data_IF_132688356363
#
_entry.id   IF_132688356363
#
_cell.length_a   1.000
_cell.length_b   1.000
_cell.length_c   1.000
_cell.angle_alpha   90.00
_cell.angle_beta   90.00
_cell.angle_gamma   90.00
#
_symmetry.space_group_name_H-M   'P 1'
#
loop_
_entity.id
_entity.type
_entity.pdbx_description
1 polymer ?
#
# COMPACT_ATOMS: atom_id res chain seq x y z
N UNK A 1 -42.05 4.56 19.32
CA UNK A 1 -41.78 3.09 18.67
C UNK A 1 -40.70 3.32 17.53
N UNK A 2 -39.49 3.49 17.92
CA UNK A 2 -37.89 3.39 16.84
C UNK A 2 -37.96 1.68 16.54
N UNK A 3 -38.12 1.65 15.25
CA UNK A 3 -37.57 0.73 14.29
C UNK A 3 -36.11 0.38 14.63
N UNK A 4 -35.76 -1.19 15.12
CA UNK A 4 -34.50 -1.47 15.19
C UNK A 4 -34.06 -1.74 13.31
N UNK A 5 -33.56 -1.29 13.22
CA UNK A 5 -32.81 -1.42 12.23
C UNK A 5 -32.27 -3.15 12.28
N UNK A 6 -32.22 -3.87 10.96
CA UNK A 6 -31.46 -5.21 11.13
C UNK A 6 -30.58 -4.96 11.50
N UNK A 7 -29.69 -5.83 11.81
CA UNK A 7 -28.07 -5.67 12.24
C UNK A 7 -27.64 -6.28 10.73
N UNK A 8 -27.00 -5.57 10.09
CA UNK A 8 -26.21 -6.32 9.11
C UNK A 8 -24.76 -7.33 9.53
N UNK A 9 -25.55 -8.09 9.06
CA UNK A 9 -24.44 -9.42 8.95
C UNK A 9 -22.85 -8.72 8.05
N UNK A 10 -21.80 -8.40 9.04
CA UNK A 10 -20.80 -8.56 8.64
C UNK A 10 -20.52 -9.86 8.06
N UNK A 11 -20.57 -10.22 7.64
CA UNK A 11 -20.02 -11.13 6.35
C UNK A 11 -18.30 -10.62 6.69
N UNK A 12 -17.77 -12.09 7.06
CA UNK A 12 -16.37 -12.32 7.05
C UNK A 12 -15.77 -12.46 5.64
N UNK A 13 -15.26 -11.21 5.27
CA UNK A 13 -14.88 -11.69 3.50
C UNK A 13 -13.80 -12.78 3.55
N UNK A 14 -14.09 -13.72 2.73
CA UNK A 14 -12.96 -14.92 2.37
C UNK A 14 -11.88 -14.64 1.82
N UNK A 15 -10.92 -14.33 2.32
CA UNK A 15 -9.52 -13.68 1.59
C UNK A 15 -9.11 -15.05 0.86
N UNK A 16 -9.08 -15.90 1.54
CA UNK A 16 -8.87 -17.13 0.55
C UNK A 16 -9.79 -17.26 -1.15
N UNK A 17 -10.40 -17.08 -1.02
CA UNK A 17 -11.72 -17.06 -2.02
C UNK A 17 -11.26 -15.65 -3.24
N UNK A 18 -11.35 -14.97 -2.39
CA UNK A 18 -11.38 -13.42 -3.88
C UNK A 18 -10.51 -12.30 -2.82
N UNK A 19 -9.51 -11.76 -3.77
CA UNK A 19 -8.88 -10.45 -3.29
C UNK A 19 -10.31 -9.47 -2.42
N UNK A 20 -9.12 -8.53 -1.99
CA UNK A 20 -10.16 -7.02 -1.83
C UNK A 20 -9.56 -6.19 -2.93
N UNK A 21 -8.46 -6.11 -3.06
CA UNK A 21 -7.16 -5.44 -4.09
C UNK A 21 -7.02 -6.42 -5.05
N UNK A 22 -6.97 -5.69 -6.55
CA UNK A 22 -6.25 -5.79 -7.65
C UNK A 22 -5.56 -5.29 -8.65
N UNK A 23 -4.51 -4.64 -8.09
CA UNK A 23 -3.31 -4.06 -8.43
C UNK A 23 -2.94 -4.30 -10.28
N UNK A 24 -3.71 -3.19 -11.11
CA UNK A 24 -2.84 -3.34 -12.67
C UNK A 24 -1.79 -2.19 -12.78
N UNK A 25 -0.71 -2.72 -12.83
CA UNK A 25 0.09 -1.64 -13.33
C UNK A 25 0.01 -1.56 -15.01
N UNK A 26 -0.90 -0.71 -15.25
CA UNK A 26 -1.67 -0.74 -16.53
C UNK A 26 -0.24 -0.27 -17.71
N UNK A 27 0.78 0.69 -17.35
CA UNK A 27 2.02 1.08 -18.29
C UNK A 27 3.16 0.93 -17.24
N UNK A 28 4.41 0.78 -17.91
CA UNK A 28 5.28 1.37 -17.41
C UNK A 28 5.99 3.20 -17.74
N UNK A 29 5.19 3.37 -18.40
CA UNK A 29 5.56 5.04 -18.99
C UNK A 29 5.48 5.93 -18.23
N UNK A 30 6.40 6.92 -17.47
CA UNK A 30 6.36 7.69 -16.60
C UNK A 30 7.57 9.38 -16.82
N UNK A 31 6.47 10.20 -16.71
CA UNK A 31 7.36 11.34 -16.81
C UNK A 31 8.40 11.87 -15.61
N UNK A 32 8.50 10.65 -14.52
CA UNK A 32 8.72 10.85 -13.59
C UNK A 32 10.10 10.16 -13.67
N UNK A 33 11.71 10.42 -12.78
CA UNK A 33 12.67 9.54 -12.21
C UNK A 33 13.19 8.91 -11.48
N UNK A 34 11.75 9.10 -9.91
CA UNK A 34 12.22 8.77 -8.84
C UNK A 34 12.99 7.74 -8.70
N UNK A 35 13.89 7.50 -7.43
CA UNK A 35 14.88 7.31 -7.27
C UNK A 35 14.16 5.77 -6.41
N UNK A 36 13.20 5.96 -6.01
CA UNK A 36 12.45 4.34 -5.00
C UNK A 36 11.86 3.51 -5.92
N UNK A 37 11.68 3.90 -6.97
CA UNK A 37 10.83 3.65 -8.15
C UNK A 37 11.20 1.95 -8.35
N UNK A 38 9.95 1.65 -7.85
CA UNK A 38 10.12 -0.31 -7.91
C UNK A 38 9.87 -0.70 -9.29
N UNK A 39 9.25 -0.03 -10.22
CA UNK A 39 8.82 -0.46 -11.99
C UNK A 39 9.84 -0.07 -12.59
N UNK A 40 10.87 0.86 -12.06
CA UNK A 40 11.83 1.57 -12.80
C UNK A 40 11.40 1.92 -14.60
N UNK A 41 10.25 2.76 -14.09
CA UNK A 41 9.47 3.55 -14.94
C UNK A 41 10.50 4.00 -16.08
N UNK A 42 9.74 4.23 -17.23
CA UNK A 42 10.47 4.77 -18.37
C UNK A 42 9.54 5.74 -19.19
N UNK A 43 10.62 6.40 -19.97
CA UNK A 43 9.27 7.65 -20.53
C UNK A 43 8.15 7.34 -21.93
N UNK A 44 8.30 6.04 -22.27
CA UNK A 44 7.95 5.40 -23.36
C UNK A 44 7.27 4.12 -22.39
N UNK A 45 6.03 3.73 -23.46
CA UNK A 45 5.01 2.87 -23.22
C UNK A 45 6.28 1.37 -23.75
N UNK A 46 6.21 0.31 -22.84
CA UNK A 46 7.16 -0.94 -23.36
C UNK A 46 6.28 -1.94 -24.44
N UNK A 47 6.34 -2.43 -25.23
CA UNK A 47 5.83 -3.67 -26.28
C UNK A 47 5.77 -4.45 -25.03
N UNK A 48 4.66 -5.28 -25.32
CA UNK A 48 3.81 -6.18 -24.76
C UNK A 48 2.94 -5.68 -23.56
N UNK A 49 2.55 -4.62 -23.61
CA UNK A 49 1.36 -4.11 -22.26
C UNK A 49 0.47 -4.86 -23.42
N UNK A 50 -0.86 -4.60 -22.13
CA UNK A 50 -1.99 -5.35 -23.16
C UNK A 50 -2.58 -4.42 -23.58
N UNK A 51 -2.98 -4.90 -24.73
CA UNK A 51 -3.86 -4.24 -25.62
C UNK A 51 -5.44 -3.86 -24.72
N UNK A 52 -6.00 -2.90 -25.67
CA UNK A 52 -7.43 -2.33 -25.18
C UNK A 52 -8.27 -3.62 -24.97
N UNK A 53 -8.72 -4.60 -25.91
CA UNK A 53 -8.68 -5.68 -25.64
C UNK A 53 -8.68 -6.65 -24.97
N UNK A 54 -7.75 -6.69 -24.41
CA UNK A 54 -6.95 -7.73 -23.15
C UNK A 54 -6.94 -7.20 -22.35
N UNK A 55 -6.92 -5.96 -21.84
CA UNK A 55 -7.21 -5.06 -20.60
C UNK A 55 -8.67 -4.87 -20.69
N UNK A 56 -9.63 -5.11 -21.25
CA UNK A 56 -11.05 -4.68 -21.65
C UNK A 56 -11.43 -6.66 -20.51
N UNK A 57 -10.96 -7.66 -21.02
CA UNK A 57 -11.23 -8.75 -21.13
C UNK A 57 -10.54 -9.28 -19.39
N UNK A 58 -9.53 -8.50 -19.23
CA UNK A 58 -8.92 -8.97 -18.15
C UNK A 58 -9.99 -8.12 -16.94
N UNK A 59 -10.32 -6.98 -17.21
CA UNK A 59 -11.25 -6.39 -16.58
C UNK A 59 -12.51 -7.10 -16.32
N UNK A 60 -13.30 -7.71 -17.34
CA UNK A 60 -14.62 -8.68 -17.18
C UNK A 60 -13.95 -9.81 -16.25
N UNK A 61 -12.74 -10.52 -16.32
CA UNK A 61 -12.65 -11.48 -15.49
C UNK A 61 -12.56 -11.29 -14.05
N UNK A 62 -12.48 -10.37 -13.33
CA UNK A 62 -12.66 -10.20 -12.03
C UNK A 62 -14.40 -9.89 -11.49
N UNK A 63 -14.90 -9.65 -12.75
CA UNK A 63 -16.76 -10.41 -11.74
C UNK A 63 -16.49 -11.71 -11.67
N UNK A 64 -15.46 -12.54 -12.01
CA UNK A 64 -15.81 -14.25 -11.68
C UNK A 64 -15.44 -14.10 -10.05
N UNK A 65 -14.39 -13.34 -9.04
CA UNK A 65 -14.52 -12.93 -8.23
C UNK A 65 -15.51 -13.04 -7.29
N UNK A 66 -17.33 -12.65 -7.88
CA UNK A 66 -18.39 -12.53 -7.02
C UNK A 66 -18.68 -11.02 -6.35
N UNK A 67 -19.56 -11.28 -5.75
CA UNK A 67 -19.54 -9.86 -4.86
C UNK A 67 -19.20 -9.86 -3.46
N UNK A 68 -18.85 -9.23 -2.31
CA UNK A 68 -18.67 -7.68 -3.22
C UNK A 68 -17.16 -7.69 -4.61
N UNK A 69 -17.10 -7.05 -5.68
CA UNK A 69 -16.06 -6.88 -6.38
C UNK A 69 -14.72 -6.87 -5.48
N UNK A 70 -13.77 -6.61 -6.13
CA UNK A 70 -12.62 -6.70 -5.65
C UNK A 70 -12.14 -5.00 -6.26
N UNK A 71 -11.72 -4.21 -5.79
CA UNK A 71 -11.23 -2.81 -6.61
C UNK A 71 -10.12 -2.96 -6.86
N UNK A 72 -10.47 -2.41 -8.32
CA UNK A 72 -9.46 -2.52 -9.22
C UNK A 72 -8.30 -1.25 -8.97
N UNK A 73 -7.26 -1.35 -8.56
CA UNK A 73 -6.35 -0.60 -8.19
C UNK A 73 -5.40 0.07 -9.86
N UNK A 74 -6.09 0.83 -10.41
CA UNK A 74 -5.02 0.98 -11.51
C UNK A 74 -3.67 2.01 -11.56
N UNK A 75 -2.98 1.69 -11.48
CA UNK A 75 -1.26 2.07 -11.10
C UNK A 75 -0.35 2.05 -12.00
N UNK A 76 0.45 2.15 -11.78
CA UNK A 76 1.68 2.19 -13.42
C UNK A 76 3.61 3.01 -13.12
N UNK A 77 3.54 3.03 -14.08
CA UNK A 77 4.38 4.45 -13.55
C UNK A 77 3.69 5.54 -13.62
N UNK A 78 3.12 6.46 -14.75
CA UNK A 78 1.79 7.03 -14.67
C UNK A 78 0.54 6.57 -15.42
N UNK A 79 -0.52 6.09 -14.63
CA UNK A 79 -1.35 5.38 -15.29
C UNK A 79 -2.02 6.25 -16.12
N UNK A 80 -1.86 7.86 -16.26
CA UNK A 80 -2.73 8.86 -17.28
C UNK A 80 -1.65 9.02 -18.50
N UNK A 81 -0.84 8.03 -18.52
CA UNK A 81 0.08 7.45 -19.81
C UNK A 81 -0.76 6.72 -20.55
N UNK A 82 -1.65 5.85 -19.98
CA UNK A 82 -2.27 4.98 -20.73
C UNK A 82 -3.48 5.51 -21.67
N UNK A 83 -3.40 5.25 -23.20
CA UNK A 83 -4.16 5.99 -23.88
C UNK A 83 -5.55 5.47 -23.95
N UNK A 84 -5.56 4.37 -23.02
CA UNK A 84 -6.80 3.72 -23.58
C UNK A 84 -8.05 3.49 -21.54
N UNK A 85 -7.17 4.43 -20.40
CA UNK A 85 -7.54 4.68 -19.66
C UNK A 85 -8.92 5.04 -19.32
N UNK A 86 -9.62 5.73 -19.94
CA UNK A 86 -11.32 6.26 -19.68
C UNK A 86 -11.90 5.21 -20.65
N UNK A 87 -11.39 4.15 -21.39
CA UNK A 87 -11.96 3.50 -21.71
C UNK A 87 -12.22 1.62 -20.80
N UNK A 88 -10.96 1.76 -20.10
CA UNK A 88 -10.98 0.93 -18.76
C UNK A 88 -11.62 1.33 -17.14
N UNK A 89 -11.67 2.39 -17.69
CA UNK A 89 -12.75 2.90 -16.45
C UNK A 89 -14.36 2.60 -16.34
N UNK A 90 -14.68 3.00 -18.05
CA UNK A 90 -16.20 2.59 -18.40
C UNK A 90 -16.12 0.86 -18.33
N UNK A 91 -15.17 0.49 -18.50
CA UNK A 91 -15.59 -1.22 -18.51
C UNK A 91 -16.11 -1.44 -17.58
N UNK A 92 -14.55 -1.34 -16.66
CA UNK A 92 -15.44 -1.68 -14.94
C UNK A 92 -16.29 -0.89 -14.55
N UNK A 93 -16.91 0.06 -14.95
CA UNK A 93 -17.85 0.86 -14.45
C UNK A 93 -19.18 0.26 -14.63
N UNK A 94 -19.29 -0.69 -15.95
CA UNK A 94 -20.90 -1.14 -16.75
C UNK A 94 -20.29 -2.71 -16.11
N UNK A 95 -19.17 -3.59 -15.64
CA UNK A 95 -19.24 -4.43 -14.93
C UNK A 95 -19.41 -4.26 -13.19
N UNK A 96 -19.65 -3.50 -13.03
CA UNK A 96 -19.32 -2.93 -11.30
C UNK A 96 -18.23 -3.35 -10.53
N UNK A 97 -17.11 -3.31 -11.08
CA UNK A 97 -15.82 -3.21 -10.57
C UNK A 97 -15.03 -2.18 -10.32
N UNK A 98 -15.44 -1.71 -8.57
CA UNK A 98 -15.03 -0.15 -8.53
C UNK A 98 -13.60 0.49 -8.86
N UNK A 99 -12.87 1.42 -9.23
CA UNK A 99 -11.99 1.68 -9.24
C UNK A 99 -11.59 2.75 -8.68
N UNK A 100 -10.15 2.59 -8.47
CA UNK A 100 -8.98 4.30 -7.78
C UNK A 100 -7.66 3.84 -8.33
N UNK A 101 -6.95 4.97 -8.78
CA UNK A 101 -5.86 5.33 -9.42
C UNK A 101 -4.89 5.85 -8.52
N UNK A 102 -4.22 5.64 -8.58
CA UNK A 102 -2.57 5.58 -8.44
C UNK A 102 -1.82 6.66 -9.49
N UNK A 103 -1.93 8.07 -10.15
CA UNK A 103 -1.83 8.62 -11.16
C UNK A 103 0.08 9.22 -10.09
N UNK A 104 0.98 9.56 -11.23
CA UNK A 104 1.91 10.44 -10.71
C UNK A 104 1.41 12.12 -11.31
N UNK A 105 2.08 12.92 -10.21
CA UNK A 105 1.33 14.34 -10.43
C UNK A 105 2.54 14.65 -11.56
N UNK A 106 2.08 14.86 -12.92
CA UNK A 106 2.42 15.31 -13.92
C UNK A 106 1.61 16.21 -14.50
N UNK A 107 2.04 17.21 -15.77
CA UNK A 107 1.28 18.01 -16.31
C UNK A 107 0.01 17.01 -17.13
N UNK A 108 0.03 16.04 -16.94
CA UNK A 108 -1.51 15.50 -16.86
C UNK A 108 -2.39 15.73 -16.18
N UNK A 109 -2.34 15.26 -15.09
CA UNK A 109 -3.30 15.62 -13.85
C UNK A 109 -3.60 16.90 -14.14
N UNK A 110 -4.34 17.53 -14.71
CA UNK A 110 -5.15 19.13 -14.64
C UNK A 110 -6.52 18.85 -14.10
N UNK A 111 -7.11 20.17 -13.75
CA UNK A 111 -7.94 19.55 -13.39
C UNK A 111 -9.59 19.95 -14.33
N UNK A 112 -9.07 19.78 -15.39
CA UNK A 112 -10.14 19.09 -16.19
C UNK A 112 -10.24 17.59 -16.12
N UNK A 113 -8.96 17.16 -16.15
CA UNK A 113 -8.82 15.77 -15.96
C UNK A 113 -9.40 15.04 -14.75
N UNK A 114 -9.78 15.81 -13.46
CA UNK A 114 -9.81 15.37 -11.80
C UNK A 114 -11.10 15.07 -11.90
N UNK A 115 -11.78 16.31 -12.97
CA UNK A 115 -12.86 16.41 -13.25
C UNK A 115 -13.89 15.56 -13.94
N UNK A 116 -13.55 15.14 -15.33
CA UNK A 116 -13.60 13.69 -15.68
C UNK A 116 -13.59 12.45 -15.31
N UNK A 117 -12.29 12.35 -14.15
CA UNK A 117 -12.00 10.94 -13.49
C UNK A 117 -13.37 10.81 -12.78
N UNK A 118 -13.39 11.72 -12.23
CA UNK A 118 -14.39 12.02 -11.24
C UNK A 118 -15.91 11.48 -11.87
N UNK A 119 -16.31 12.38 -12.54
CA UNK A 119 -17.54 11.72 -13.33
C UNK A 119 -17.29 10.18 -14.39
N UNK A 120 -16.34 9.83 -14.55
CA UNK A 120 -16.05 8.51 -14.72
C UNK A 120 -16.48 7.51 -13.88
N UNK A 121 -16.74 8.17 -12.51
CA UNK A 121 -16.95 7.24 -11.07
C UNK A 121 -15.47 6.50 -10.71
N UNK A 122 -14.38 6.99 -10.74
CA UNK A 122 -13.42 7.05 -9.88
C UNK A 122 -14.18 8.06 -8.81
N UNK A 123 -14.01 7.08 -7.48
CA UNK A 123 -13.73 7.82 -6.08
C UNK A 123 -12.68 7.91 -5.29
N UNK A 124 -11.72 7.00 -5.63
CA UNK A 124 -10.17 6.98 -4.73
C UNK A 124 -9.27 7.35 -5.58
N UNK A 125 -8.51 8.42 -5.12
CA UNK A 125 -7.06 8.28 -5.59
C UNK A 125 -5.87 8.48 -4.92
N UNK A 126 -4.26 8.24 -5.28
CA UNK A 126 -3.31 7.47 -4.17
C UNK A 126 -2.63 9.08 -4.90
N UNK A 127 -1.68 9.44 -4.44
CA UNK A 127 -0.85 10.77 -4.38
C UNK A 127 0.60 10.56 -3.61
N UNK A 128 1.71 10.24 -4.12
CA UNK A 128 2.59 10.26 -3.46
C UNK A 128 3.55 11.17 -2.78
N UNK A 129 4.15 11.38 -1.65
CA UNK A 129 4.64 12.03 -0.91
C UNK A 129 5.59 11.68 0.39
N UNK A 130 6.99 11.96 -0.68
CA UNK A 130 8.15 10.99 -0.10
C UNK A 130 8.68 11.55 0.70
N UNK A 131 8.72 13.92 1.14
CA UNK A 131 9.61 14.51 1.72
C UNK A 131 8.35 15.01 2.17
N UNK A 132 9.03 16.06 3.05
CA UNK A 132 8.29 17.20 3.98
C UNK A 132 8.91 18.50 3.75
N UNK A 133 9.59 18.32 2.52
CA UNK A 133 10.79 19.88 2.17
C UNK A 133 10.63 19.48 0.37
N UNK A 134 10.84 21.12 -0.09
CA UNK A 134 10.66 20.47 -1.65
C UNK A 134 11.78 19.89 -2.00
N UNK A 135 13.44 20.41 -1.10
CA UNK A 135 14.38 19.84 -1.55
C UNK A 135 14.73 18.32 -1.22
N UNK A 136 13.90 17.83 -0.51
CA UNK A 136 13.64 16.45 -0.25
C UNK A 136 12.59 15.76 -1.51
N UNK A 137 11.85 16.16 -1.36
CA UNK A 137 10.68 15.57 -2.05
C UNK A 137 11.02 15.62 -3.37
N UNK A 138 11.55 17.04 -4.08
CA UNK A 138 12.17 17.48 -5.47
C UNK A 138 13.05 16.48 -6.25
N UNK A 139 14.19 15.80 -4.78
CA UNK A 139 15.60 15.58 -5.11
C UNK A 139 14.73 13.98 -5.32
N UNK A 140 13.85 12.96 -4.85
CA UNK A 140 13.62 12.45 -5.09
C UNK A 140 12.32 11.75 -5.97
N UNK A 141 12.25 13.27 -6.44
CA UNK A 141 11.23 12.79 -7.77
C UNK A 141 11.77 12.84 -8.82
N UNK A 142 12.95 13.67 -9.16
CA UNK A 142 13.97 14.04 -9.73
C UNK A 142 13.31 15.37 -10.38
N UNK A 143 12.75 15.98 -10.36
CA UNK A 143 11.83 17.37 -11.17
C UNK A 143 11.69 18.21 -9.65
N UNK A 144 12.34 19.02 -10.34
CA UNK A 144 11.93 20.95 -9.40
C UNK A 144 10.67 21.48 -9.53
N UNK A 145 9.93 21.67 -8.10
CA UNK A 145 9.13 22.31 -7.68
C UNK A 145 8.04 21.49 -7.63
N UNK A 146 8.05 20.24 -8.00
CA UNK A 146 7.34 18.79 -7.49
C UNK A 146 6.62 18.85 -6.50
N UNK A 147 7.16 19.03 -5.29
CA UNK A 147 6.54 19.02 -4.15
C UNK A 147 5.54 20.28 -3.63
N UNK A 148 5.65 21.42 -4.30
CA UNK A 148 4.26 21.97 -4.11
C UNK A 148 3.19 22.32 -5.24
N UNK A 149 3.44 21.06 -6.24
CA UNK A 149 2.97 20.77 -7.71
C UNK A 149 1.69 19.45 -6.47
N UNK A 150 2.49 18.40 -6.16
CA UNK A 150 1.69 17.64 -5.32
C UNK A 150 1.41 17.70 -4.35
N UNK A 151 1.37 18.73 -3.43
CA UNK A 151 0.33 19.23 -2.48
C UNK A 151 -0.45 20.41 -2.42
N UNK A 152 -0.43 21.09 -3.65
CA UNK A 152 -1.58 21.18 -4.63
C UNK A 152 -2.16 20.53 -4.96
N UNK A 153 -1.92 19.28 -5.90
CA UNK A 153 -2.75 18.47 -6.24
C UNK A 153 -3.48 17.23 -5.47
N UNK A 154 -3.17 17.55 -4.19
CA UNK A 154 -3.87 16.77 -3.46
C UNK A 154 -4.87 17.25 -2.50
N UNK A 155 -4.90 18.87 -2.78
CA UNK A 155 -6.19 19.78 -2.57
C UNK A 155 -6.84 20.08 -3.78
N UNK A 156 -6.49 20.00 -4.41
CA UNK A 156 -8.03 19.66 -6.14
C UNK A 156 -8.65 18.77 -6.29
N UNK A 157 -7.59 17.23 -5.62
CA UNK A 157 -8.21 16.43 -5.87
C UNK A 157 -9.46 16.09 -4.75
N UNK A 158 -9.31 16.23 -3.63
CA UNK A 158 -9.98 16.54 -2.31
C UNK A 158 -11.58 17.59 -2.86
N UNK A 159 -10.79 19.00 -3.04
CA UNK A 159 -12.02 19.72 -3.58
C UNK A 159 -12.80 19.44 -4.49
N UNK A 160 -12.56 18.34 -5.35
CA UNK A 160 -13.10 17.60 -6.59
C UNK A 160 -14.59 16.87 -5.96
N UNK A 161 -14.04 16.61 -4.73
CA UNK A 161 -15.01 15.05 -4.08
C UNK A 161 -14.05 13.86 -3.83
N UNK A 162 -13.10 13.56 -4.64
CA UNK A 162 -12.45 12.49 -4.42
C UNK A 162 -11.76 11.84 -3.17
N UNK A 163 -11.61 10.43 -2.44
CA UNK A 163 -10.90 10.61 -1.79
C UNK A 163 -9.51 10.26 -1.53
N UNK A 164 -8.86 11.11 -1.47
CA UNK A 164 -7.39 11.00 -1.40
C UNK A 164 -6.48 10.48 -0.50
N UNK A 165 -5.64 9.53 -0.70
CA UNK A 165 -4.79 8.45 0.14
C UNK A 165 -3.88 9.48 -0.36
N UNK A 166 -2.58 9.38 0.68
CA UNK A 166 -1.32 9.66 0.26
C UNK A 166 -0.27 8.56 0.56
N UNK A 167 0.82 8.37 -0.65
CA UNK A 167 1.76 7.18 -0.24
C UNK A 167 2.94 7.77 0.42
N UNK A 168 3.64 7.20 1.10
CA UNK A 168 5.15 7.68 1.13
C UNK A 168 5.88 6.51 1.71
N UNK A 169 6.90 6.85 0.69
CA UNK A 169 7.74 5.17 1.16
C UNK A 169 9.05 5.48 2.08
N UNK A 170 9.59 5.30 3.08
CA UNK A 170 10.08 4.93 4.77
C UNK A 170 11.56 4.47 3.97
N UNK A 171 12.21 5.53 4.28
CA UNK A 171 13.84 5.48 3.48
C UNK A 171 14.72 6.20 4.82
N UNK A 172 16.06 5.12 5.20
CA UNK A 172 16.77 5.94 5.93
C UNK A 172 17.00 7.69 5.77
N UNK A 173 16.88 7.77 4.77
CA UNK A 173 17.44 9.19 4.99
C UNK A 173 16.16 10.53 5.02
N UNK A 174 14.91 9.88 4.68
CA UNK A 174 13.75 10.25 4.77
C UNK A 174 13.03 10.51 6.16
N UNK A 175 13.50 9.29 6.94
CA UNK A 175 12.28 8.52 8.14
C UNK A 175 12.40 10.07 9.30
N UNK A 176 13.11 10.86 9.64
CA UNK A 176 12.98 12.01 10.37
C UNK A 176 12.08 13.17 9.63
N UNK A 177 11.37 13.14 8.48
CA UNK A 177 10.48 13.90 8.16
C UNK A 177 9.18 13.38 8.02
N UNK A 178 8.82 12.06 8.74
CA UNK A 178 7.50 11.53 8.89
C UNK A 178 6.80 12.26 10.09
N UNK A 179 7.06 12.98 10.82
CA UNK A 179 6.29 14.31 11.66
C UNK A 179 5.59 15.18 11.03
N UNK A 180 6.43 15.46 9.86
CA UNK A 180 6.45 17.25 9.09
C UNK A 180 5.22 16.17 8.02
N UNK A 181 5.71 15.14 7.22
CA UNK A 181 4.67 14.56 6.45
C UNK A 181 3.30 14.23 7.04
N UNK A 182 2.87 13.66 8.38
CA UNK A 182 1.90 13.69 8.84
C UNK A 182 1.19 15.38 9.35
N UNK A 183 1.59 16.54 9.52
CA UNK A 183 1.06 17.52 9.57
C UNK A 183 0.83 17.84 8.14
N UNK A 184 1.26 17.79 6.97
CA UNK A 184 0.77 17.80 5.69
C UNK A 184 -0.41 17.10 5.12
N UNK A 185 -0.42 15.97 5.36
CA UNK A 185 -1.63 14.79 5.85
C UNK A 185 -2.53 15.53 6.14
N UNK A 186 -2.38 15.86 7.12
CA UNK A 186 -3.35 16.42 7.88
C UNK A 186 -4.02 17.92 7.02
N UNK A 187 -2.95 18.81 7.12
CA UNK A 187 -3.74 20.07 6.61
C UNK A 187 -4.17 19.70 5.13
N UNK A 188 -3.67 19.16 4.35
CA UNK A 188 -4.10 19.11 3.26
C UNK A 188 -5.86 17.95 2.86
N UNK A 189 -5.85 17.52 3.96
CA UNK A 189 -7.11 16.75 4.48
C UNK A 189 -7.17 15.59 4.04
N UNK A 190 -5.90 14.58 3.65
CA UNK A 190 -6.20 13.56 3.17
C UNK A 190 -6.58 12.62 3.81
N UNK A 191 -6.90 11.61 3.59
CA UNK A 191 -7.97 10.76 4.45
C UNK A 191 -7.50 9.51 5.04
N UNK A 192 -6.03 9.05 4.72
CA UNK A 192 -5.56 8.33 4.42
C UNK A 192 -4.05 8.24 4.39
N UNK A 193 -3.23 7.81 5.28
CA UNK A 193 -1.43 8.06 4.82
C UNK A 193 -1.17 6.25 4.83
N UNK A 194 -1.10 5.94 3.80
CA UNK A 194 -0.86 4.86 3.14
C UNK A 194 1.14 4.86 3.40
N UNK A 195 2.03 4.30 4.25
CA UNK A 195 3.18 4.11 4.84
C UNK A 195 4.30 2.65 3.98
N UNK A 196 4.56 2.86 3.08
CA UNK A 196 5.40 2.03 2.35
C UNK A 196 6.72 1.84 2.79
N UNK A 197 7.32 0.32 3.43
CA UNK A 197 8.48 0.06 3.61
C UNK A 197 9.45 -0.50 2.65
N UNK A 198 10.61 0.31 2.46
CA UNK A 198 11.37 0.23 1.19
C UNK A 198 11.35 -1.43 0.98
N UNK A 199 11.53 -1.65 -0.42
CA UNK A 199 12.16 -3.29 -0.52
C UNK A 199 12.88 -2.78 -1.91
N UNK A 200 14.58 -3.51 -1.52
CA UNK A 200 15.26 -3.24 -2.73
C UNK A 200 15.16 -3.66 -4.04
N UNK A 201 14.10 -3.00 -4.48
CA UNK A 201 13.47 -3.65 -6.07
C UNK A 201 13.71 -2.07 -7.02
N UNK A 202 13.73 -2.37 -8.28
CA UNK A 202 14.04 -1.70 -9.28
C UNK A 202 15.17 -0.43 -8.90
N UNK A 203 15.08 0.95 -8.99
CA UNK A 203 15.85 1.70 -8.71
C UNK A 203 15.90 1.60 -7.27
N UNK A 204 14.88 1.26 -6.54
CA UNK A 204 15.15 1.71 -5.04
C UNK A 204 16.27 0.31 -4.46
N UNK A 205 16.98 -0.40 -5.46
CA UNK A 205 18.26 -1.26 -5.15
C UNK A 205 19.20 -0.67 -4.52
N UNK A 206 19.83 0.75 -4.40
CA UNK A 206 20.51 1.40 -4.20
C UNK A 206 20.42 2.17 -3.18
N UNK A 207 19.08 2.05 -2.71
CA UNK A 207 18.88 2.63 -1.12
C UNK A 207 18.59 2.00 0.22
N UNK A 208 18.99 2.45 1.21
CA UNK A 208 19.28 2.04 2.55
C UNK A 208 17.77 1.83 3.09
N UNK A 209 17.64 1.08 3.48
CA UNK A 209 16.52 0.09 4.50
C UNK A 209 17.02 0.13 5.93
N UNK A 210 15.85 0.38 6.82
CA UNK A 210 16.32 0.55 8.09
C UNK A 210 16.22 -0.46 9.14
N UNK A 211 16.93 -0.90 9.94
CA UNK A 211 16.81 -1.96 10.63
C UNK A 211 15.83 -1.95 11.40
N UNK A 212 15.74 -3.85 11.54
CA UNK A 212 14.51 -4.29 12.37
C UNK A 212 13.82 -3.78 13.60
N UNK A 213 14.95 -3.01 14.37
CA UNK A 213 14.17 -1.93 15.34
C UNK A 213 13.76 -0.65 15.24
N UNK A 214 14.85 0.29 13.73
CA UNK A 214 14.08 1.51 13.39
C UNK A 214 12.98 0.72 12.96
N UNK A 215 12.42 0.20 12.33
CA UNK A 215 10.92 -0.46 11.55
C UNK A 215 9.90 -0.59 13.04
N UNK A 216 10.23 -1.40 13.83
CA UNK A 216 9.15 -1.41 15.25
C UNK A 216 9.38 0.47 15.89
N UNK A 217 9.82 0.83 15.68
CA UNK A 217 10.16 2.50 16.31
C UNK A 217 9.49 3.36 15.05
N UNK A 218 9.12 2.97 13.79
CA UNK A 218 8.62 3.88 12.88
C UNK A 218 6.61 2.87 13.50
N UNK A 219 6.94 2.38 13.80
CA UNK A 219 5.44 1.37 13.44
C UNK A 219 4.88 1.64 14.37
N UNK A 220 5.53 1.84 15.84
CA UNK A 220 4.68 2.82 16.92
C UNK A 220 4.53 4.28 16.58
N UNK A 221 5.10 4.89 16.19
CA UNK A 221 5.03 6.28 15.51
C UNK A 221 3.77 6.28 14.62
N UNK A 222 3.55 5.09 13.76
CA UNK A 222 2.53 5.00 13.16
C UNK A 222 1.21 5.45 13.61
N UNK A 223 0.83 4.17 14.57
CA UNK A 223 -0.24 4.17 15.58
C UNK A 223 -0.21 5.35 16.00
N UNK A 224 0.67 6.40 16.73
CA UNK A 224 0.57 7.83 17.28
C UNK A 224 0.10 8.37 16.07
N UNK A 225 0.59 8.88 14.99
CA UNK A 225 0.19 9.54 13.92
C UNK A 225 -1.55 9.39 13.72
N UNK A 226 -1.49 7.75 13.83
CA UNK A 226 -3.39 7.57 13.73
C UNK A 226 -4.40 8.36 14.77
N UNK A 227 -3.72 9.06 15.65
CA UNK A 227 -4.71 9.57 16.37
C UNK A 227 -4.75 11.43 16.34
N UNK A 228 -4.31 11.06 14.60
CA UNK A 228 -4.56 12.87 14.50
C UNK A 228 -5.80 13.17 13.30
N UNK A 229 -6.78 12.18 13.43
CA UNK A 229 -7.78 12.07 12.23
C UNK A 229 -7.52 11.36 11.07
N UNK A 230 -6.92 11.49 10.47
CA UNK A 230 -6.43 10.53 9.27
C UNK A 230 -6.31 8.45 9.31
N UNK A 231 -6.63 7.80 8.84
CA UNK A 231 -6.28 6.46 8.59
C UNK A 231 -4.83 6.39 8.36
N UNK A 232 -4.03 5.31 9.03
CA UNK A 232 -3.04 5.15 8.64
C UNK A 232 -2.73 3.61 8.25
N UNK A 233 -2.29 2.77 7.01
CA UNK A 233 -1.80 1.84 6.79
C UNK A 233 -0.18 1.48 6.64
N UNK A 234 -0.42 0.14 6.28
CA UNK A 234 1.63 -0.44 6.48
C UNK A 234 1.32 -1.12 4.54
N UNK A 235 2.33 -0.50 4.06
CA UNK A 235 2.68 -1.19 2.91
C UNK A 235 4.13 -2.42 3.25
N UNK A 236 4.34 -3.82 3.22
CA UNK A 236 5.55 -4.62 2.81
C UNK A 236 6.03 -4.28 4.83
N UNK A 237 4.84 -3.84 5.49
CA UNK A 237 5.23 -3.57 6.92
C UNK A 237 4.61 -4.41 7.66
N UNK A 238 4.07 -5.99 7.35
CA UNK A 238 2.84 -6.52 8.07
C UNK A 238 3.08 -6.56 10.05
N UNK A 239 3.83 -6.26 10.07
CA UNK A 239 4.06 -6.80 11.66
C UNK A 239 4.01 -5.21 12.20
N UNK A 240 3.41 -4.38 11.03
CA UNK A 240 2.86 -3.44 12.11
C UNK A 240 1.30 -3.85 12.61
N UNK A 241 0.49 -4.69 12.09
CA UNK A 241 -0.49 -5.54 12.67
C UNK A 241 -0.36 -5.56 13.93
N UNK A 242 1.15 -6.65 14.44
CA UNK A 242 1.29 -6.97 15.69
C UNK A 242 1.41 -5.57 16.79
N UNK A 243 1.95 -4.78 16.42
CA UNK A 243 2.01 -3.49 17.29
C UNK A 243 0.62 -2.93 17.15
N UNK A 244 0.01 -2.74 16.44
CA UNK A 244 -1.45 -2.12 17.13
C UNK A 244 -2.50 -2.98 17.47
N UNK A 245 -1.99 -4.74 17.54
CA UNK A 245 -2.57 -5.66 18.25
C UNK A 245 -1.97 -5.11 19.92
N UNK A 246 -0.75 -5.16 19.88
CA UNK A 246 -0.39 -4.48 21.35
C UNK A 246 -0.65 -3.91 22.08
N UNK A 247 -0.56 -2.56 21.15
CA UNK A 247 -0.89 -1.28 21.56
C UNK A 247 -2.80 -0.74 21.81
N UNK A 248 -3.39 -2.29 21.77
CA UNK A 248 -4.66 -2.10 21.75
C UNK A 248 -5.02 -2.98 23.44
N UNK A 249 -4.56 -3.27 23.76
CA UNK A 249 -4.20 -4.38 24.75
C UNK A 249 -4.01 -3.12 25.97
N UNK A 250 -2.72 -2.45 25.84
CA UNK A 250 -1.83 -2.16 26.74
C UNK A 250 -2.20 -0.70 26.71
N UNK A 251 -3.75 -0.48 26.49
CA UNK A 251 -4.39 1.05 26.09
C UNK A 251 -4.06 2.02 27.49
N UNK A 252 -3.46 1.83 29.02
CA UNK A 252 -3.37 2.36 29.87
C UNK A 252 -1.80 3.19 29.84
N UNK A 253 -0.99 2.80 29.48
CA UNK A 253 0.33 2.61 29.12
C UNK A 253 1.12 4.11 28.36
N UNK A 254 1.34 5.15 29.91
CA UNK A 254 1.70 6.55 29.55
C UNK A 254 3.03 6.47 29.02
N UNK A 255 4.13 5.40 29.32
CA UNK A 255 5.27 5.32 28.48
C UNK A 255 5.50 4.36 27.68
N UNK A 256 5.23 4.76 26.67
CA UNK A 256 5.38 3.83 25.01
C UNK A 256 6.72 3.37 25.00
N UNK A 257 7.56 4.04 25.02
CA UNK A 257 8.68 4.24 24.89
C UNK A 257 9.60 2.66 25.67
N UNK A 258 9.59 3.05 26.99
CA UNK A 258 10.13 1.95 27.83
C UNK A 258 9.15 0.60 27.96
N UNK A 259 8.17 0.84 27.71
CA UNK A 259 6.60 -0.57 27.60
C UNK A 259 7.06 -1.23 26.63
N UNK A 260 7.47 -0.94 25.61
CA UNK A 260 8.11 -1.81 23.99
C UNK A 260 9.16 -1.95 23.82
N UNK A 261 10.31 -1.39 24.70
CA UNK A 261 11.61 -1.30 24.28
C UNK A 261 12.22 -0.67 23.32
N UNK A 262 11.46 0.84 22.85
CA UNK A 262 11.75 1.81 21.70
C UNK A 262 12.72 2.25 21.55
N UNK A 263 14.03 2.44 20.57
CA UNK A 263 14.63 3.29 20.47
C UNK A 263 14.57 4.51 19.99
N UNK A 264 15.90 5.27 20.10
CA UNK A 264 15.70 6.67 19.79
C UNK A 264 14.81 7.45 18.58
N UNK A 265 15.09 6.60 17.46
CA UNK A 265 14.13 6.75 16.16
C UNK A 265 12.72 7.51 17.15
N UNK A 266 12.28 6.09 17.63
CA UNK A 266 10.58 6.44 18.36
C UNK A 266 10.30 7.84 18.87
N UNK A 267 11.60 8.09 19.93
CA UNK A 267 11.50 9.29 20.79
C UNK A 267 11.69 10.51 19.72
N UNK A 268 12.69 10.69 19.10
CA UNK A 268 12.87 12.07 18.23
C UNK A 268 11.49 11.74 17.55
N UNK A 269 10.74 10.82 16.30
CA UNK A 269 9.94 10.83 15.89
C UNK A 269 8.28 11.53 16.78
N UNK A 270 7.97 10.71 17.73
CA UNK A 270 7.51 11.04 18.61
C UNK A 270 7.24 12.57 19.15
N UNK A 271 8.21 13.11 19.49
CA UNK A 271 8.79 14.52 19.74
C UNK A 271 8.14 15.47 18.65
N UNK A 272 8.80 15.00 17.26
CA UNK A 272 8.57 15.54 16.25
C UNK A 272 6.73 15.52 15.71
N UNK A 273 6.07 14.91 16.00
CA UNK A 273 4.65 14.87 15.70
C UNK A 273 4.33 15.86 16.89
N UNK A 274 4.63 15.52 18.29
CA UNK A 274 4.02 16.55 19.26
C UNK A 274 4.54 17.98 18.66
N UNK A 275 5.08 18.45 18.19
CA UNK A 275 5.96 19.71 17.36
C UNK A 275 4.80 20.09 16.48
N UNK A 276 4.61 19.38 15.74
CA UNK A 276 3.95 19.72 14.75
C UNK A 276 2.57 19.33 14.68
N UNK A 277 1.97 18.30 15.22
CA UNK A 277 0.51 18.41 15.37
C UNK A 277 -0.39 18.51 16.79
N UNK A 278 0.70 19.18 17.76
CA UNK A 278 0.61 18.86 19.36
C UNK A 278 -0.32 17.64 19.65
N UNK A 279 -1.13 17.72 21.00
CA UNK A 279 -2.06 16.75 21.04
C UNK A 279 -2.91 15.83 20.09
N UNK A 280 -3.10 14.76 20.51
CA UNK A 280 -3.81 13.60 19.71
C UNK A 280 -5.33 13.51 19.62
N UNK A 281 -6.27 13.95 18.49
CA UNK A 281 -7.34 14.36 18.19
C UNK A 281 -8.47 13.42 18.53
N UNK A 282 -8.13 12.14 18.12
CA UNK A 282 -8.91 10.89 18.06
C UNK A 282 -8.49 10.04 18.52
N UNK A 283 -9.11 8.75 18.68
CA UNK A 283 -8.56 7.36 19.07
C UNK A 283 -7.53 7.04 17.88
N UNK A 284 -6.96 5.68 17.78
CA UNK A 284 -6.03 5.41 16.72
C UNK A 284 -6.88 4.97 15.68
N UNK A 285 -6.39 5.30 14.75
CA UNK A 285 -7.65 4.72 13.02
C UNK A 285 -6.26 4.55 12.48
N UNK A 286 -5.87 3.25 12.93
CA UNK A 286 -4.46 2.23 12.30
C UNK A 286 -5.16 1.21 11.81
N UNK A 287 -5.26 1.19 10.45
CA UNK A 287 -6.18 -0.50 9.37
C UNK A 287 -5.29 -1.72 9.84
N UNK A 288 -5.59 -2.50 10.07
CA UNK A 288 -5.44 -3.73 10.47
C UNK A 288 -6.20 -4.72 9.34
N UNK A 289 -6.43 -5.43 8.38
CA UNK A 289 -7.68 -5.81 7.35
C UNK A 289 -7.52 -7.18 7.28
N UNK A 290 -5.56 -7.52 7.52
CA UNK A 290 -4.64 -9.33 7.45
C UNK A 290 -4.49 -9.24 6.15
N UNK A 291 -4.43 -8.09 4.89
CA UNK A 291 -4.16 -8.27 3.26
C UNK A 291 -2.68 -8.35 3.54
N UNK A 292 -1.98 -9.21 2.69
CA UNK A 292 -0.78 -9.43 2.28
C UNK A 292 -0.59 -10.17 0.78
N UNK A 293 0.57 -10.13 1.02
CA UNK A 293 0.83 -10.37 -0.48
C UNK A 293 0.24 -11.77 -1.09
N UNK A 294 -0.29 -11.93 -1.79
CA UNK A 294 -1.04 -13.25 -2.21
C UNK A 294 -2.48 -13.53 -1.41
N UNK A 295 -2.41 -12.09 -0.22
CA UNK A 295 -3.83 -12.83 0.46
C UNK A 295 -4.74 -11.45 0.77
N UNK A 296 -5.87 -11.71 0.01
CA UNK A 296 -6.53 -9.93 -0.54
C UNK A 296 -5.95 -9.36 -1.37
N UNK A 297 -4.89 -9.34 -1.21
CA UNK A 297 -4.35 -8.66 -2.94
C UNK A 297 -3.56 -9.84 -3.88
N UNK A 298 -3.88 -9.06 -5.17
CA UNK A 298 -2.83 -9.89 -6.12
C UNK A 298 -2.83 -8.50 -6.71
N UNK A 299 -1.55 -8.77 -7.91
CA UNK A 299 -1.43 -7.69 -9.08
C UNK A 299 -1.02 -8.21 -10.36
N UNK A 300 -1.09 -7.57 -11.37
CA UNK A 300 -1.23 -7.65 -12.46
C UNK A 300 0.24 -6.48 -13.52
N UNK A 301 0.58 -7.13 -13.46
CA UNK A 301 1.99 -6.52 -14.63
C UNK A 301 1.11 -5.92 -15.98
N UNK A 302 1.89 -4.77 -16.51
CA UNK A 302 1.71 -3.91 -17.95
C UNK A 302 1.41 -5.17 -18.65
N UNK A 303 2.29 -6.17 -19.06
CA UNK A 303 2.20 -6.98 -20.26
C UNK A 303 1.32 -8.47 -19.66
N UNK A 304 0.64 -8.22 -18.66
CA UNK A 304 -0.40 -9.13 -18.10
C UNK A 304 -0.07 -10.47 -17.29
N UNK A 305 1.18 -10.51 -16.70
CA UNK A 305 1.82 -11.08 -15.72
C UNK A 305 1.57 -11.36 -14.07
N UNK A 306 0.97 -12.32 -13.87
CA UNK A 306 0.45 -12.19 -11.96
C UNK A 306 1.10 -12.50 -11.28
N UNK A 307 0.68 -11.54 -10.50
CA UNK A 307 2.40 -12.13 -8.70
C UNK A 307 1.24 -11.82 -8.02
N UNK A 308 1.80 -12.41 -6.73
CA UNK A 308 1.44 -12.15 -5.51
C UNK A 308 1.03 -10.51 -5.16
N UNK A 309 2.23 -10.04 -4.99
CA UNK A 309 2.11 -8.16 -5.23
C UNK A 309 2.79 -7.46 -6.22
N UNK A 310 3.04 -6.26 -6.21
CA UNK A 310 3.47 -5.54 -6.94
C UNK A 310 5.07 -5.66 -6.27
N UNK A 311 5.38 -5.98 -5.39
CA UNK A 311 6.84 -6.07 -4.95
C UNK A 311 7.43 -7.22 -4.49
N UNK A 312 6.53 -8.14 -5.33
CA UNK A 312 7.05 -10.33 -5.15
C UNK A 312 6.76 -10.48 -6.46
N UNK A 313 8.14 -10.46 -7.61
CA UNK A 313 8.63 -10.41 -8.83
C UNK A 313 8.12 -12.06 -8.95
N UNK A 314 7.25 -12.76 -8.57
CA UNK A 314 7.13 -14.13 -8.90
C UNK A 314 5.72 -14.60 -9.78
N UNK A 315 6.27 -15.32 -11.21
CA UNK A 315 5.06 -15.49 -12.03
C UNK A 315 4.14 -16.26 -11.32
N UNK A 316 2.84 -16.39 -11.38
CA UNK A 316 1.86 -17.18 -10.96
C UNK A 316 1.12 -17.26 -12.15
N UNK A 317 1.38 -16.82 -13.49
CA UNK A 317 0.21 -16.66 -14.68
C UNK A 317 0.17 -15.85 -15.47
N UNK A 318 -0.58 -15.40 -16.20
CA UNK A 318 -0.40 -14.39 -17.35
C UNK A 318 -2.19 -14.30 -17.93
N UNK A 319 -2.71 -13.20 -17.67
CA UNK A 319 -4.42 -12.82 -17.70
C UNK A 319 -4.47 -12.96 -19.27
N UNK A 320 -3.34 -13.03 -20.04
CA UNK A 320 -3.64 -13.23 -21.47
C UNK A 320 -4.19 -14.66 -21.79
N UNK A 321 -4.29 -15.40 -21.11
CA UNK A 321 -3.96 -16.75 -21.19
C UNK A 321 -4.66 -17.83 -20.32
N UNK A 322 -4.37 -17.08 -18.74
CA UNK A 322 -4.94 -18.03 -17.70
C UNK A 322 -6.27 -17.54 -16.78
N UNK A 323 -6.81 -17.84 -15.88
CA UNK A 323 -7.93 -17.45 -15.67
C UNK A 323 -7.45 -17.00 -13.91
N UNK A 324 -8.02 -15.91 -14.38
CA UNK A 324 -6.84 -14.69 -12.68
C UNK A 324 -8.08 -15.49 -11.40
N UNK A 325 -8.97 -15.68 -11.61
CA UNK A 325 -9.79 -16.35 -10.19
C UNK A 325 -9.39 -17.76 -9.94
N UNK A 326 -9.03 -18.44 -10.78
CA UNK A 326 -8.39 -19.76 -10.84
C UNK A 326 -7.05 -19.78 -10.41
N UNK A 327 -6.11 -18.71 -10.81
CA UNK A 327 -4.99 -18.36 -10.15
C UNK A 327 -4.65 -18.37 -8.79
N UNK A 328 -5.49 -17.03 -8.68
CA UNK A 328 -5.77 -16.74 -6.80
C UNK A 328 -6.42 -17.44 -6.06
N UNK A 329 -7.24 -18.46 -6.72
CA UNK A 329 -7.57 -19.45 -5.71
C UNK A 329 -7.01 -20.76 -5.46
N UNK A 330 -6.38 -21.16 -6.18
CA UNK A 330 -5.54 -22.55 -6.52
C UNK A 330 -4.15 -22.58 -6.56
N UNK A 331 -3.33 -21.55 -7.00
CA UNK A 331 -2.07 -21.76 -7.40
C UNK A 331 -1.32 -21.97 -6.23
N UNK A 332 -0.35 -23.17 -5.90
CA UNK A 332 0.10 -23.50 -5.07
C UNK A 332 0.92 -22.52 -3.53
N UNK A 333 1.72 -21.32 -4.28
CA UNK A 333 2.27 -20.72 -3.75
C UNK A 333 1.08 -19.57 -2.87
N UNK A 334 0.23 -19.28 -3.54
CA UNK A 334 -0.42 -18.51 -3.09
C UNK A 334 -1.47 -19.23 -1.65
N UNK A 335 -1.92 -20.56 -1.72
CA UNK A 335 -2.64 -21.34 -0.67
C UNK A 335 -1.39 -21.50 0.22
N UNK A 336 -0.27 -21.81 -0.01
CA UNK A 336 1.34 -21.54 1.51
C UNK A 336 1.22 -20.22 1.87
N UNK A 337 0.61 -19.54 1.19
CA UNK A 337 1.38 -18.34 2.14
C UNK A 337 -0.39 -17.68 2.43
N UNK A 338 -1.45 -18.42 2.03
CA UNK A 338 -2.56 -18.23 3.10
C UNK A 338 -2.71 -18.91 3.97
N UNK A 339 -2.32 -20.41 4.09
CA UNK A 339 -2.02 -21.16 5.53
C UNK A 339 -1.28 -21.38 6.17
N UNK A 340 0.03 -19.67 6.02
CA UNK A 340 0.75 -19.21 6.84
C UNK A 340 1.71 -20.48 7.13
N UNK A 341 2.09 -21.25 6.05
CA UNK A 341 3.48 -21.59 5.90
C UNK A 341 4.56 -21.61 5.60
N UNK A 342 5.26 -20.75 6.68
CA UNK A 342 5.96 -19.97 6.97
C UNK A 342 7.21 -20.58 7.35
N UNK A 343 8.37 -20.39 7.25
CA UNK A 343 9.79 -21.03 7.66
C UNK A 343 9.99 -19.73 8.73
N UNK A 344 11.51 -20.46 9.40
CA UNK A 344 12.22 -19.62 10.31
C UNK A 344 11.16 -18.64 11.33
N UNK A 345 11.65 -17.66 11.74
CA UNK A 345 10.95 -17.32 12.87
C UNK A 345 9.56 -16.78 12.59
N UNK A 346 9.36 -16.16 10.91
CA UNK A 346 8.16 -16.39 11.02
C UNK A 346 7.21 -17.13 11.00
N UNK A 347 7.48 -18.72 10.83
CA UNK A 347 7.00 -19.61 10.78
C UNK A 347 6.72 -20.55 12.53
N UNK A 348 7.32 -19.58 13.37
CA UNK A 348 7.97 -20.04 14.64
C UNK A 348 6.89 -19.16 15.97
N UNK A 349 6.24 -17.92 14.52
CA UNK A 349 6.08 -16.76 15.38
C UNK A 349 4.01 -17.38 15.61
N UNK A 350 4.09 -16.85 16.91
CA UNK A 350 2.14 -16.68 17.67
C UNK A 350 1.19 -15.90 16.24
N UNK A 351 2.16 -14.54 15.55
CA UNK A 351 1.75 -13.68 15.23
C UNK A 351 1.48 -14.12 13.35
N UNK A 352 1.61 -15.32 12.92
CA UNK A 352 2.23 -16.06 11.54
C UNK A 352 1.34 -15.70 10.79
N UNK A 353 -0.28 -15.76 11.60
CA UNK A 353 -1.72 -15.63 10.68
C UNK A 353 -2.26 -14.08 10.47
N UNK A 354 -1.88 -13.21 11.65
CA UNK A 354 -2.25 -11.82 11.68
C UNK A 354 -1.00 -11.38 10.58
N UNK A 355 0.05 -11.24 10.80
CA UNK A 355 1.23 -10.49 10.43
C UNK A 355 1.72 -11.75 9.02
N UNK A 356 2.06 -12.70 9.44
CA UNK A 356 2.98 -13.76 8.10
C UNK A 356 4.36 -12.63 7.43
N UNK A 357 4.46 -11.90 8.32
CA UNK A 357 6.03 -11.32 7.40
C UNK A 357 5.62 -10.15 5.86
N UNK A 358 6.51 -9.50 5.68
CA UNK A 358 6.81 -9.08 3.86
C UNK A 358 7.46 -10.26 3.27
N UNK A 359 6.67 -10.96 2.20
CA UNK A 359 6.82 -12.00 1.59
C UNK A 359 7.83 -11.48 0.52
N UNK A 360 7.50 -10.41 -0.49
CA UNK A 360 8.37 -9.55 -1.00
C UNK A 360 9.97 -9.68 -0.28
N UNK A 361 10.22 -8.91 0.59
CA UNK A 361 11.25 -8.76 1.38
C UNK A 361 12.15 -9.96 1.74
N UNK A 362 11.02 -11.36 2.26
CA UNK A 362 11.59 -12.54 2.46
C UNK A 362 12.57 -12.96 1.16
N UNK A 363 11.54 -12.90 0.10
CA UNK A 363 11.84 -13.25 -1.30
C UNK A 363 13.42 -12.64 -1.93
N UNK A 364 13.37 -11.24 -1.69
CA UNK A 364 14.04 -10.58 -1.44
C UNK A 364 15.46 -11.03 -0.97
N UNK A 365 15.39 -11.36 0.26
CA UNK A 365 16.84 -11.55 1.02
C UNK A 365 17.08 -13.25 1.19
N UNK A 366 16.35 -13.71 0.63
CA UNK A 366 16.35 -15.76 0.67
C UNK A 366 16.15 -16.33 -0.20
N UNK A 367 15.56 -15.04 -1.63
CA UNK A 367 15.40 -15.97 -2.58
C UNK A 367 13.98 -17.12 -2.54
N UNK A 368 13.37 -17.33 -1.30
CA UNK A 368 12.16 -18.20 -0.90
C UNK A 368 11.23 -17.07 -0.81
N UNK A 369 9.97 -17.02 -1.00
CA UNK A 369 9.08 -16.14 -0.28
C UNK A 369 8.12 -16.76 0.77
N UNK A 370 8.28 -17.53 1.37
CA UNK A 370 7.97 -18.50 2.35
C UNK A 370 8.85 -18.50 3.44
N UNK A 371 10.29 -17.91 3.47
CA UNK A 371 11.22 -17.61 4.36
C UNK A 371 10.63 -16.81 5.38
N UNK A 372 11.57 -16.05 6.30
CA UNK A 372 11.49 -15.49 7.80
C UNK A 372 11.59 -14.04 6.66
N UNK A 373 10.87 -12.68 7.41
CA UNK A 373 10.87 -11.46 7.03
C UNK A 373 12.37 -10.63 7.70
N UNK A 374 13.61 -10.58 7.15
CA UNK A 374 14.39 -10.16 7.76
C UNK A 374 13.95 -8.62 8.43
N UNK A 375 13.07 -7.75 8.68
CA UNK A 375 12.82 -6.59 9.33
C UNK A 375 12.16 -6.54 10.03
N UNK A 376 11.52 -7.63 10.58
CA UNK A 376 10.80 -7.88 11.78
C UNK A 376 11.99 -8.06 12.71
N UNK A 377 11.37 -6.99 14.08
CA UNK A 377 12.68 -7.28 15.52
C UNK A 377 12.12 -7.87 16.13
N UNK A 378 10.64 -8.27 16.09
CA UNK A 378 9.71 -9.83 17.32
C UNK A 378 10.51 -10.68 16.80
N UNK A 379 11.01 -11.10 18.72
CA UNK A 379 11.41 -12.78 18.55
C UNK A 379 10.88 -13.33 19.12
N UNK A 380 10.40 -14.79 18.27
CA UNK A 380 9.05 -15.88 19.02
C UNK A 380 9.53 -16.34 20.56
N UNK A 381 9.08 -16.24 21.02
CA UNK A 381 9.28 -17.44 22.54
C UNK A 381 9.78 -18.69 22.22
N UNK A 382 10.93 -19.09 22.58
CA UNK A 382 11.53 -19.94 21.83
C UNK A 382 10.94 -21.56 22.90
N UNK A 383 9.81 -22.20 21.69
CA UNK A 383 8.92 -23.22 22.51
C UNK A 383 9.48 -24.27 22.67
N UNK A 384 9.22 -24.14 23.77
CA UNK A 384 9.30 -25.38 24.73
C UNK A 384 8.80 -26.40 24.08
N UNK A 385 10.11 -27.47 23.33
CA UNK A 385 9.67 -28.64 22.57
C UNK A 385 8.90 -29.65 23.74
N UNK A 386 7.99 -29.56 23.73
CA UNK A 386 7.41 -30.62 25.05
C UNK A 386 6.62 -31.89 24.04
#
# INVERSE_FOLDING_TARGET
MLARMPAVRRTSLDLDRRPILVFWETTRACGLACRQCRASAIVQSLPGELTTAEGARFVDSLTGFGMPRPVLIATGGDVLMRHDLDAMIERARMVKVPVALAPSVTPLLTDTRIVELRRAGVRVVSISLDGATPGTHDAIRGVAGHFAETVAAIRRLREAGLTVQVNTVVMRDTVEELPAIARIVKESGASIWEVFFLIRLGRGRALDELTPAENEDVCHFHVDASCHGFVVRTVEAPFFRRVVTRRKHDSNDTDVAATYGLGQLYERLATGLRAELREPTSRPRAQTKGTRDGRGIIFVGHDGEIHPSGFLPLSLGNVKHDDIVQVYRQHPLLRSIRAAEFSGRCGACSYRELCGGSRARAYASAGDALAEDPACAHQPARGSHH
#
